data_IF_045828333369
#
_entry.id   IF_045828333369
#
_cell.length_a   1.000
_cell.length_b   1.000
_cell.length_c   1.000
_cell.angle_alpha   90.00
_cell.angle_beta   90.00
_cell.angle_gamma   90.00
#
_symmetry.space_group_name_H-M   'P 1'
#
loop_
_entity.id
_entity.type
_entity.pdbx_description
1 polymer ?
#
# COMPACT_ATOMS: atom_id res chain seq x y z
N UNK A 1 -23.47 0.84 -6.89
CA UNK A 1 -23.02 1.81 -6.29
C UNK A 1 -21.22 1.48 -5.17
N UNK A 2 -20.25 1.95 -5.44
CA UNK A 2 -19.38 1.15 -4.70
C UNK A 2 -18.60 2.17 -3.42
N UNK A 3 -18.70 1.42 -2.31
CA UNK A 3 -18.45 1.78 -0.97
C UNK A 3 -17.13 1.39 -0.69
N UNK A 4 -16.48 2.43 0.03
CA UNK A 4 -15.06 1.77 0.39
C UNK A 4 -15.21 0.82 1.83
N UNK A 5 -14.45 0.04 1.89
CA UNK A 5 -14.89 -1.65 2.67
C UNK A 5 -13.89 -1.59 3.58
N UNK A 6 -13.08 -0.44 3.97
CA UNK A 6 -11.91 0.41 5.12
C UNK A 6 -12.86 0.38 6.67
N UNK A 7 -12.53 -0.12 7.22
CA UNK A 7 -13.35 0.17 8.46
C UNK A 7 -12.99 1.54 9.09
N UNK A 8 -14.50 2.15 9.09
CA UNK A 8 -14.66 3.14 9.49
C UNK A 8 -14.68 4.65 8.43
N UNK A 9 -14.50 4.08 7.28
CA UNK A 9 -14.46 4.68 6.23
C UNK A 9 -15.91 5.10 5.47
N UNK A 10 -16.60 6.26 5.62
CA UNK A 10 -17.88 6.07 5.07
C UNK A 10 -17.62 6.70 3.29
N UNK A 11 -16.77 6.98 2.71
CA UNK A 11 -16.61 7.05 1.38
C UNK A 11 -17.26 5.91 0.46
N UNK A 12 -17.74 6.57 -0.96
CA UNK A 12 -19.10 6.04 -1.81
C UNK A 12 -18.49 6.85 -3.18
N UNK A 13 -18.17 6.14 -4.18
CA UNK A 13 -18.51 6.53 -5.57
C UNK A 13 -19.55 7.14 -6.13
N UNK A 14 -19.26 8.58 -6.78
CA UNK A 14 -20.46 9.02 -7.24
C UNK A 14 -20.38 9.01 -8.84
N UNK A 15 -20.11 8.34 -9.42
CA UNK A 15 -19.40 7.86 -10.89
C UNK A 15 -20.71 7.48 -11.49
N UNK A 16 -20.90 8.19 -12.85
CA UNK A 16 -22.42 7.18 -13.55
C UNK A 16 -22.37 6.08 -14.01
N UNK A 17 -21.13 5.12 -13.96
CA UNK A 17 -20.57 4.04 -14.36
C UNK A 17 -19.98 3.44 -13.73
N UNK A 18 -20.30 2.28 -14.04
CA UNK A 18 -19.37 1.36 -12.47
C UNK A 18 -17.98 1.54 -13.05
N UNK A 19 -17.06 0.99 -14.53
CA UNK A 19 -15.65 1.28 -14.96
C UNK A 19 -15.58 2.79 -14.34
N UNK A 20 -15.93 3.92 -14.23
CA UNK A 20 -15.82 5.17 -13.71
C UNK A 20 -15.90 4.87 -11.98
N UNK A 21 -16.69 4.20 -11.72
CA UNK A 21 -16.53 4.29 -10.09
C UNK A 21 -15.50 3.42 -9.54
N UNK A 22 -15.18 2.65 -10.17
CA UNK A 22 -13.52 1.58 -10.19
C UNK A 22 -12.75 2.84 -9.94
N UNK A 23 -12.54 3.36 -10.98
CA UNK A 23 -11.24 4.60 -11.58
C UNK A 23 -11.43 5.36 -10.10
N UNK A 24 -12.61 5.39 -9.46
CA UNK A 24 -12.34 6.67 -8.51
C UNK A 24 -12.30 5.64 -7.04
N UNK A 25 -12.56 4.86 -6.77
CA UNK A 25 -12.39 3.90 -5.74
C UNK A 25 -10.84 3.49 -5.37
N UNK A 26 -10.37 2.98 -7.19
CA UNK A 26 -8.75 2.90 -6.96
C UNK A 26 -7.97 4.11 -6.27
N UNK A 27 -8.32 5.60 -6.70
CA UNK A 27 -7.72 6.81 -6.43
C UNK A 27 -7.89 6.80 -4.75
N UNK A 28 -9.37 6.62 -4.38
CA UNK A 28 -9.74 6.97 -2.99
C UNK A 28 -8.86 5.63 -2.22
N UNK A 29 -8.70 4.28 -2.35
CA UNK A 29 -7.93 3.93 -2.16
C UNK A 29 -6.02 4.00 -1.61
N UNK A 30 -5.78 4.60 -2.90
CA UNK A 30 -4.45 4.98 -2.38
C UNK A 30 -4.00 5.86 -2.31
N UNK A 31 -4.82 6.95 -1.92
CA UNK A 31 -4.91 8.36 -1.55
C UNK A 31 -4.32 8.14 0.30
N UNK A 32 -6.17 7.05 0.50
CA UNK A 32 -6.45 7.55 1.71
C UNK A 32 -6.51 6.31 3.27
N UNK A 33 -5.89 5.36 2.23
CA UNK A 33 -5.75 3.91 2.95
C UNK A 33 -4.65 3.16 2.53
N UNK A 34 -3.86 3.48 1.28
CA UNK A 34 -2.82 3.09 1.35
C UNK A 34 -2.04 4.14 1.72
N UNK A 35 -1.14 3.71 3.25
CA UNK A 35 0.14 4.74 3.73
C UNK A 35 1.18 4.85 2.10
N UNK A 36 1.13 5.81 1.20
CA UNK A 36 2.50 5.89 0.36
C UNK A 36 3.97 5.81 1.35
N UNK A 37 3.96 5.07 1.09
CA UNK A 37 5.81 4.62 1.78
C UNK A 37 6.19 5.68 1.03
N UNK A 38 6.53 7.51 1.30
CA UNK A 38 7.13 8.03 1.07
C UNK A 38 8.60 7.50 1.05
N UNK A 39 9.05 6.70 -0.43
CA UNK A 39 10.68 5.94 -0.54
C UNK A 39 11.02 7.73 -0.31
N UNK A 40 11.20 8.02 0.73
CA UNK A 40 12.48 9.26 1.08
C UNK A 40 13.85 8.98 1.27
N UNK A 41 13.96 7.34 1.13
CA UNK A 41 15.36 6.89 0.96
C UNK A 41 15.39 5.76 -0.49
N UNK A 42 16.18 6.95 -1.34
CA UNK A 42 16.44 5.78 -2.03
C UNK A 42 17.09 5.06 -1.73
N UNK A 43 16.10 3.38 -2.31
CA UNK A 43 16.86 2.00 -1.45
C UNK A 43 17.86 1.70 -2.83
N UNK A 44 18.57 1.44 -2.47
CA UNK A 44 19.85 1.41 -3.81
C UNK A 44 19.91 -0.56 -4.56
N UNK A 45 20.31 -0.01 -5.58
CA UNK A 45 20.12 -1.55 -6.37
C UNK A 45 20.41 -2.66 -5.85
N UNK A 46 19.63 -3.74 -5.32
CA UNK A 46 19.81 -4.97 -5.15
C UNK A 46 19.19 -4.88 -3.21
N UNK A 47 18.64 -3.86 -2.90
CA UNK A 47 18.46 -4.06 -1.52
C UNK A 47 16.76 -3.37 -2.07
N UNK A 48 15.91 -3.96 -0.41
CA UNK A 48 14.65 -4.27 -0.43
C UNK A 48 14.12 -3.69 0.62
N UNK A 49 13.02 -2.78 1.05
CA UNK A 49 12.16 -2.63 2.22
C UNK A 49 11.31 -3.75 2.76
N UNK A 50 11.60 -3.97 3.91
CA UNK A 50 10.59 -5.28 4.27
C UNK A 50 9.97 -4.55 5.45
N UNK A 51 8.56 -4.81 6.13
CA UNK A 51 8.06 -4.03 7.18
C UNK A 51 8.44 -5.44 8.23
N UNK A 52 8.47 -5.52 9.68
CA UNK A 52 8.63 -6.07 10.30
C UNK A 52 7.49 -6.20 11.12
N UNK A 53 7.04 -7.16 11.97
CA UNK A 53 6.07 -7.65 12.77
C UNK A 53 5.45 -6.28 13.86
N UNK A 54 6.55 -5.53 14.45
CA UNK A 54 6.56 -4.70 15.08
C UNK A 54 5.99 -2.94 14.21
N UNK A 55 5.98 -3.08 12.57
CA UNK A 55 5.35 -2.49 12.11
C UNK A 55 6.38 -1.13 11.73
N UNK A 56 7.66 -1.63 12.04
CA UNK A 56 8.80 -0.89 11.19
C UNK A 56 9.04 -1.04 10.05
N UNK A 57 9.62 -0.43 9.28
CA UNK A 57 10.14 -0.24 8.00
C UNK A 57 11.90 -0.92 8.23
N UNK A 58 12.74 -1.66 7.41
CA UNK A 58 13.81 -2.34 7.33
C UNK A 58 14.39 -2.42 6.15
N UNK A 59 15.37 -1.57 5.84
CA UNK A 59 16.25 -1.76 4.39
C UNK A 59 17.50 -2.43 4.76
N UNK A 60 17.36 -4.07 3.66
CA UNK A 60 17.94 -5.41 3.83
C UNK A 60 18.34 -5.45 2.47
N UNK A 61 19.32 -6.19 2.46
CA UNK A 61 19.32 -6.93 1.13
C UNK A 61 18.41 -7.97 0.29
N UNK A 62 18.53 -8.35 -0.64
CA UNK A 62 17.28 -9.31 -1.05
C UNK A 62 17.76 -10.42 -0.67
N UNK A 63 18.63 -10.88 -0.54
CA UNK A 63 19.16 -12.45 0.61
C UNK A 63 18.88 -12.50 2.03
N UNK A 64 19.07 -11.39 2.27
CA UNK A 64 18.49 -10.97 3.95
C UNK A 64 17.20 -11.00 4.56
N UNK A 65 16.95 -10.19 3.17
CA UNK A 65 14.82 -10.51 3.18
C UNK A 65 14.51 -12.08 3.10
N UNK A 66 15.19 -13.19 2.23
CA UNK A 66 14.78 -14.22 1.98
C UNK A 66 14.78 -15.03 3.28
N UNK A 67 15.81 -14.60 3.98
CA UNK A 67 16.22 -15.33 4.92
C UNK A 67 15.04 -14.98 6.39
N UNK A 68 14.78 -13.74 6.53
CA UNK A 68 14.04 -13.38 7.23
C UNK A 68 12.52 -13.57 7.06
N UNK A 69 12.03 -13.98 6.10
CA UNK A 69 11.15 -14.91 6.11
C UNK A 69 10.95 -16.21 5.68
N UNK A 70 11.79 -16.64 5.83
CA UNK A 70 12.03 -18.24 5.96
C UNK A 70 12.12 -19.04 7.44
N UNK A 71 12.69 -18.05 8.07
CA UNK A 71 12.08 -18.28 9.63
C UNK A 71 11.09 -18.49 10.47
#
# INVERSE_FOLDING_TARGET
>A
MIQCGQHGCGWVAIAPSERSAWKQYESHLLREHVETVEVETEIPEGYVQVRTDDGEWKTMSAEDAKKFYDE
#
